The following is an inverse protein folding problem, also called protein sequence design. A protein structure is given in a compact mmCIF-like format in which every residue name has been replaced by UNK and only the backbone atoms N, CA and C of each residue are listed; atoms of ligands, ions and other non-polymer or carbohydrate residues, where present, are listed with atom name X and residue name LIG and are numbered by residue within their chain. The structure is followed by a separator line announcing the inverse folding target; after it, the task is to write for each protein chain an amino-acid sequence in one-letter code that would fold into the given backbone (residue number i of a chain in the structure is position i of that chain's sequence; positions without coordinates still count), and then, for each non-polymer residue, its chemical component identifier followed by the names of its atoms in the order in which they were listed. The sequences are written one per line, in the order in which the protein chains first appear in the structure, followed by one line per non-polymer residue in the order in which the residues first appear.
data_IF_225392360744
#
_entry.id   IF_225392360744
#
_cell.length_a   1.000
_cell.length_b   1.000
_cell.length_c   1.000
_cell.angle_alpha   90.00
_cell.angle_beta   90.00
_cell.angle_gamma   90.00
#
_symmetry.space_group_name_H-M   'P 1'
#
loop_
_entity.id
_entity.type
_entity.pdbx_description
1 polymer ?
#
# COMPACT_ATOMS: atom_id res chain seq x y z
N UNK A 1 -52.07 -27.85 -0.73
CA UNK A 1 -50.99 -26.84 0.24
C UNK A 1 -50.43 -26.61 -0.56
N UNK A 2 -49.99 -24.97 -0.19
CA UNK A 2 -49.11 -24.66 -1.40
C UNK A 2 -48.00 -24.16 -0.36
N UNK A 3 -46.40 -24.77 -1.08
CA UNK A 3 -45.46 -24.54 -0.20
C UNK A 3 -44.76 -23.71 -1.01
N UNK A 4 -44.13 -22.19 -0.42
CA UNK A 4 -43.74 -21.06 -0.53
C UNK A 4 -42.38 -21.00 -1.31
N UNK A 5 -42.07 -20.14 -2.54
CA UNK A 5 -41.09 -19.71 -3.36
C UNK A 5 -39.60 -19.14 -2.22
N UNK A 6 -38.74 -19.71 -2.17
CA UNK A 6 -37.71 -19.37 -1.64
C UNK A 6 -36.69 -19.04 -2.62
N UNK A 7 -36.84 -17.58 -3.08
CA UNK A 7 -35.82 -16.86 -4.04
C UNK A 7 -34.07 -16.98 -3.60
N UNK A 8 -33.31 -17.66 -3.62
CA UNK A 8 -31.95 -17.28 -3.24
C UNK A 8 -31.31 -15.95 -3.99
N UNK A 9 -31.41 -14.93 -3.60
CA UNK A 9 -30.92 -13.75 -3.96
C UNK A 9 -29.43 -14.10 -4.00
N UNK A 10 -28.51 -14.09 -4.58
CA UNK A 10 -27.21 -14.43 -4.58
C UNK A 10 -26.83 -12.67 -4.91
N UNK A 11 -26.12 -12.03 -3.69
CA UNK A 11 -25.86 -10.54 -4.19
C UNK A 11 -24.48 -11.02 -4.43
N UNK A 12 -23.77 -11.35 -5.48
CA UNK A 12 -22.66 -10.73 -6.05
C UNK A 12 -21.97 -9.26 -5.67
N UNK A 13 -21.62 -9.08 -4.48
CA UNK A 13 -20.50 -7.78 -4.56
C UNK A 13 -19.58 -8.32 -5.65
N UNK A 14 -19.84 -7.44 -6.45
CA UNK A 14 -18.77 -7.12 -7.99
C UNK A 14 -18.13 -5.93 -7.92
N UNK A 15 -17.12 -5.71 -6.93
CA UNK A 15 -16.13 -5.27 -6.85
C UNK A 15 -15.42 -4.30 -8.01
N UNK A 16 -16.89 -3.65 -8.66
CA UNK A 16 -16.47 -2.60 -10.07
C UNK A 16 -14.97 -1.73 -9.79
N UNK A 17 -14.03 -2.69 -10.41
CA UNK A 17 -12.96 -1.90 -10.42
C UNK A 17 -13.45 -0.73 -11.86
N UNK A 18 -13.76 0.48 -11.72
CA UNK A 18 -13.76 1.64 -12.30
C UNK A 18 -13.06 2.44 -12.99
N UNK A 19 -12.57 1.64 -14.45
CA UNK A 19 -11.41 2.39 -15.21
C UNK A 19 -12.31 3.98 -15.47
N UNK A 20 -11.62 4.50 -14.88
CA UNK A 20 -12.21 6.08 -15.26
C UNK A 20 -11.72 7.12 -16.73
N UNK A 21 -12.71 6.94 -18.12
CA UNK A 21 -12.08 7.58 -18.69
C UNK A 21 -13.20 8.94 -18.44
N UNK A 22 -12.09 10.07 -18.49
CA UNK A 22 -12.51 11.30 -18.46
C UNK A 22 -13.73 12.08 -17.81
N UNK A 23 -14.09 11.73 -16.32
CA UNK A 23 -14.94 12.67 -15.47
C UNK A 23 -14.57 12.60 -14.20
N UNK A 24 -14.83 13.31 -13.00
CA UNK A 24 -15.24 12.51 -11.59
C UNK A 24 -15.15 11.45 -11.10
N UNK A 25 -14.19 10.67 -10.35
CA UNK A 25 -14.44 9.64 -9.63
C UNK A 25 -14.93 9.61 -8.30
N UNK A 26 -16.06 9.15 -7.98
CA UNK A 26 -16.39 9.20 -6.40
C UNK A 26 -16.30 7.75 -5.85
N UNK A 27 -16.56 7.73 -4.47
CA UNK A 27 -16.15 6.47 -4.08
C UNK A 27 -16.43 6.92 -1.96
N UNK A 28 -17.40 6.25 -1.85
CA UNK A 28 -17.98 6.36 -0.36
C UNK A 28 -17.20 5.48 0.50
N UNK A 29 -16.76 5.91 1.69
CA UNK A 29 -15.89 5.03 3.17
C UNK A 29 -16.84 4.10 3.11
N UNK A 30 -15.99 2.77 3.98
CA UNK A 30 -17.20 1.74 4.38
C UNK A 30 -18.31 1.85 4.91
N UNK A 31 -18.26 2.82 6.24
CA UNK A 31 -19.49 3.79 6.74
C UNK A 31 -20.33 4.73 6.39
N UNK A 32 -19.88 4.94 5.32
CA UNK A 32 -20.92 5.77 4.39
C UNK A 32 -20.59 7.36 5.18
N UNK A 33 -19.76 7.60 6.31
CA UNK A 33 -19.29 8.73 6.45
C UNK A 33 -18.22 9.52 5.74
N UNK A 34 -18.17 9.41 4.77
CA UNK A 34 -16.68 9.79 3.86
C UNK A 34 -17.13 9.78 2.69
N UNK A 35 -16.06 10.73 2.08
CA UNK A 35 -16.46 10.50 0.15
C UNK A 35 -14.99 10.79 -0.69
N UNK A 36 -14.45 10.29 -1.14
CA UNK A 36 -13.28 10.54 -1.74
C UNK A 36 -13.47 10.54 -3.62
N UNK A 37 -13.47 12.34 -3.50
CA UNK A 37 -13.39 12.36 -5.01
C UNK A 37 -11.67 12.52 -5.66
N UNK A 38 -12.09 12.16 -7.31
CA UNK A 38 -10.83 12.51 -7.68
C UNK A 38 -11.05 13.12 -8.98
N UNK A 39 -10.62 13.52 -9.59
CA UNK A 39 -10.92 14.82 -10.84
C UNK A 39 -9.66 14.86 -11.48
N UNK A 40 -9.58 14.77 -12.91
CA UNK A 40 -8.67 15.14 -13.38
C UNK A 40 -8.93 16.74 -14.03
N UNK A 41 -7.94 17.97 -13.81
CA UNK A 41 -8.31 19.44 -14.54
C UNK A 41 -7.32 19.55 -14.79
N UNK A 42 -6.94 20.08 -16.55
CA UNK A 42 -5.87 20.86 -16.95
C UNK A 42 -4.17 19.97 -16.48
N UNK A 43 -4.25 18.87 -16.27
CA UNK A 43 -3.05 18.19 -16.09
C UNK A 43 -2.35 18.02 -15.06
N UNK A 44 -3.72 18.20 -13.77
CA UNK A 44 -3.37 17.89 -12.60
C UNK A 44 -4.63 17.09 -12.04
N UNK A 45 -4.25 16.17 -11.06
CA UNK A 45 -5.09 15.00 -10.67
C UNK A 45 -5.51 15.96 -9.27
N UNK A 46 -6.44 16.40 -8.95
CA UNK A 46 -7.19 16.24 -8.06
C UNK A 46 -7.82 15.61 -6.89
N UNK A 47 -7.44 15.57 -5.92
CA UNK A 47 -8.07 13.91 -4.83
C UNK A 47 -8.83 14.99 -3.56
N UNK A 48 -9.86 15.06 -3.32
CA UNK A 48 -10.48 15.46 -2.16
C UNK A 48 -10.92 14.43 -1.26
N UNK A 49 -10.81 14.99 0.42
CA UNK A 49 -11.69 13.83 1.43
C UNK A 49 -12.56 14.65 1.55
N UNK A 50 -13.78 14.08 1.67
CA UNK A 50 -15.10 15.04 1.65
C UNK A 50 -16.02 14.50 3.39
N UNK A 51 -16.85 15.19 4.04
CA UNK A 51 -17.54 14.23 4.71
C UNK A 51 -18.98 14.36 4.35
N UNK A 52 -19.73 13.57 5.20
CA UNK A 52 -21.15 13.06 5.11
C UNK A 52 -21.97 14.30 4.52
N UNK A 53 -21.27 15.63 4.67
CA UNK A 53 -22.20 17.29 4.62
C UNK A 53 -21.64 17.65 2.84
N UNK A 54 -20.42 16.66 2.42
CA UNK A 54 -19.81 17.46 1.04
C UNK A 54 -18.85 18.42 1.69
N UNK A 55 -18.50 18.49 3.00
CA UNK A 55 -17.21 19.64 3.39
C UNK A 55 -15.93 19.09 3.61
N UNK A 56 -14.75 20.01 2.72
CA UNK A 56 -13.72 19.09 2.14
C UNK A 56 -12.59 19.07 3.77
N UNK A 57 -12.47 17.94 3.81
CA UNK A 57 -11.63 17.82 4.91
C UNK A 57 -10.11 17.77 4.85
N UNK A 58 -10.26 17.52 3.12
CA UNK A 58 -8.33 17.06 2.52
C UNK A 58 -8.29 17.74 1.10
N UNK A 59 -7.27 17.92 0.67
CA UNK A 59 -6.95 18.23 -0.90
C UNK A 59 -5.84 18.15 -1.24
N UNK A 60 -4.95 17.48 -2.22
CA UNK A 60 -4.13 17.16 -3.02
C UNK A 60 -4.07 17.40 -4.24
N UNK A 61 -3.26 18.68 -4.88
CA UNK A 61 -2.86 17.78 -6.20
C UNK A 61 -1.53 17.65 -6.68
N UNK A 62 -2.01 16.79 -7.70
CA UNK A 62 -0.65 16.18 -8.06
C UNK A 62 -0.82 16.28 -9.60
N UNK A 63 0.60 16.65 -10.41
CA UNK A 63 0.83 16.60 -11.38
C UNK A 63 0.43 15.23 -12.06
N UNK A 64 -0.27 15.40 -13.19
CA UNK A 64 -0.53 14.39 -14.23
C UNK A 64 -0.39 14.59 -15.58
N UNK A 65 0.06 13.35 -16.21
CA UNK A 65 0.46 13.54 -17.89
C UNK A 65 -1.08 13.17 -18.39
N UNK A 66 -0.99 13.66 -19.65
CA UNK A 66 -2.28 13.25 -20.52
C UNK A 66 -2.57 11.66 -20.65
N UNK A 67 -1.52 10.98 -20.62
CA UNK A 67 -1.76 8.94 -20.40
C UNK A 67 -1.76 8.16 -18.86
N UNK A 68 -2.01 9.41 -18.00
CA UNK A 68 -2.09 8.71 -16.14
C UNK A 68 -3.16 7.92 -16.35
N UNK A 69 -2.91 6.46 -15.50
CA UNK A 69 -4.13 5.80 -15.19
C UNK A 69 -3.82 6.08 -14.21
N UNK A 70 -5.35 6.34 -13.18
CA UNK A 70 -5.53 6.13 -12.03
C UNK A 70 -6.71 5.27 -11.26
N UNK A 71 -7.04 4.69 -9.99
CA UNK A 71 -7.60 4.08 -9.73
C UNK A 71 -7.65 4.95 -7.96
N UNK A 72 -8.64 4.72 -7.11
CA UNK A 72 -8.74 5.08 -5.86
C UNK A 72 -9.71 3.74 -5.19
N UNK A 73 -9.51 3.54 -3.39
CA UNK A 73 -9.61 2.43 -2.94
C UNK A 73 -9.57 2.95 -1.52
N UNK A 74 -10.79 2.71 -1.09
CA UNK A 74 -10.72 2.89 0.92
C UNK A 74 -10.77 1.38 1.21
N UNK A 75 -9.48 1.41 1.53
CA UNK A 75 -8.72 -0.05 2.25
C UNK A 75 -9.72 -0.30 3.78
N UNK A 76 -9.72 0.86 4.61
CA UNK A 76 -10.94 0.89 5.87
C UNK A 76 -11.20 2.68 5.79
N UNK A 77 -11.95 2.61 7.25
CA UNK A 77 -12.16 4.17 7.54
C UNK A 77 -11.29 5.10 7.78
N UNK A 78 -10.76 5.47 7.83
CA UNK A 78 -9.16 5.55 8.01
C UNK A 78 -8.64 5.37 7.31
N UNK A 79 -8.43 4.73 5.82
CA UNK A 79 -7.10 4.77 5.17
C UNK A 79 -7.64 4.57 3.41
N UNK A 80 -7.40 5.71 2.81
CA UNK A 80 -7.41 5.85 1.51
C UNK A 80 -6.12 5.50 0.45
N UNK A 81 -6.55 4.30 -0.45
CA UNK A 81 -5.04 4.57 -1.63
C UNK A 81 -5.57 5.38 -2.41
N UNK A 82 -4.68 5.36 -3.55
CA UNK A 82 -4.65 6.16 -4.75
C UNK A 82 -3.57 5.49 -5.31
N UNK A 83 -3.76 4.90 -6.56
CA UNK A 83 -2.77 4.21 -7.54
C UNK A 83 -2.55 5.13 -8.41
N UNK A 84 -1.44 6.02 -9.17
CA UNK A 84 -1.73 6.53 -9.90
C UNK A 84 0.07 5.93 -10.85
N UNK A 85 -0.06 5.87 -12.42
CA UNK A 85 1.30 5.18 -13.11
C UNK A 85 2.20 6.39 -13.13
N UNK A 86 1.50 7.53 -12.72
CA UNK A 86 2.46 8.80 -13.16
C UNK A 86 3.22 9.20 -11.90
N UNK A 87 2.82 8.94 -10.61
CA UNK A 87 3.41 9.09 -9.15
C UNK A 87 3.79 8.00 -8.12
N UNK A 88 2.90 6.84 -8.59
CA UNK A 88 3.08 5.62 -7.79
C UNK A 88 1.79 5.77 -6.86
N UNK A 89 1.67 4.42 -6.04
CA UNK A 89 0.70 4.08 -5.12
C UNK A 89 1.18 5.52 -4.36
N UNK A 90 0.23 5.62 -3.42
CA UNK A 90 0.18 7.05 -2.41
C UNK A 90 -1.23 6.72 -1.61
N UNK A 91 -0.81 6.54 -0.69
CA UNK A 91 -1.40 5.85 1.00
C UNK A 91 -2.27 7.60 1.34
N UNK A 92 -3.11 7.90 1.99
CA UNK A 92 -4.14 9.01 2.73
C UNK A 92 -4.88 8.20 3.84
N UNK A 93 -3.79 8.68 4.97
CA UNK A 93 -4.07 8.13 6.62
C UNK A 93 -5.01 9.12 7.69
N UNK A 94 -5.90 8.98 8.02
CA UNK A 94 -6.78 9.90 8.86
C UNK A 94 -5.93 9.73 10.23
N UNK A 95 -5.51 10.37 10.79
CA UNK A 95 -4.56 10.76 12.13
C UNK A 95 -6.09 11.18 13.17
N UNK A 96 -5.62 10.74 14.88
CA UNK A 96 -6.11 10.69 15.69
C UNK A 96 -6.93 12.72 15.83
N UNK A 97 -6.04 13.51 14.88
CA UNK A 97 -6.81 14.44 15.42
C UNK A 97 -7.87 14.90 14.51
N UNK A 98 -8.22 13.98 13.34
CA UNK A 98 -8.89 14.08 12.19
C UNK A 98 -8.59 14.59 11.18
N UNK A 99 -7.20 14.71 10.89
CA UNK A 99 -6.27 14.93 9.88
C UNK A 99 -6.21 14.21 8.69
N UNK A 100 -5.59 14.60 7.86
CA UNK A 100 -5.18 13.61 7.15
C UNK A 100 -3.94 13.65 6.92
N UNK A 101 -2.46 12.88 6.38
CA UNK A 101 -1.61 12.76 5.93
C UNK A 101 -1.17 11.84 4.80
N UNK A 102 -0.28 12.15 3.75
CA UNK A 102 0.03 11.74 3.04
C UNK A 102 1.13 10.64 3.30
N UNK A 103 0.65 9.07 2.85
CA UNK A 103 1.96 8.62 3.06
C UNK A 103 2.53 7.85 2.23
N UNK A 104 3.83 7.53 1.69
CA UNK A 104 4.02 5.96 0.61
C UNK A 104 4.15 5.01 1.71
N UNK A 105 2.94 4.08 0.55
CA UNK A 105 2.38 2.80 1.24
C UNK A 105 3.60 1.77 0.81
N UNK A 106 4.89 1.88 0.43
CA UNK A 106 5.72 1.30 -0.04
C UNK A 106 6.68 0.93 1.08
N UNK A 107 6.55 1.93 1.93
CA UNK A 107 7.45 2.32 3.10
C UNK A 107 6.84 1.53 4.53
N UNK A 108 7.26 0.57 5.15
CA UNK A 108 6.28 0.09 6.56
C UNK A 108 7.29 0.54 7.69
N UNK A 109 7.06 0.88 8.62
CA UNK A 109 8.05 1.88 9.69
C UNK A 109 7.97 0.59 10.97
N UNK A 110 9.02 0.17 11.57
CA UNK A 110 8.82 -0.98 12.63
C UNK A 110 8.33 0.06 13.37
N UNK A 111 7.90 -1.22 14.30
CA UNK A 111 7.04 -0.76 16.18
C UNK A 111 7.75 0.08 16.71
N UNK A 112 9.11 0.04 16.55
CA UNK A 112 10.13 1.20 17.57
C UNK A 112 10.52 2.27 16.56
N UNK A 113 9.74 2.43 15.40
CA UNK A 113 10.45 3.72 14.27
C UNK A 113 11.79 3.74 14.11
N UNK A 114 12.41 2.74 14.28
CA UNK A 114 13.85 2.99 13.88
C UNK A 114 14.10 2.08 12.39
N UNK A 115 13.67 1.33 11.79
CA UNK A 115 13.67 0.78 10.76
C UNK A 115 12.50 0.71 10.02
N UNK A 116 12.34 0.92 8.47
CA UNK A 116 11.99 0.72 7.23
C UNK A 116 12.22 -0.67 6.59
N UNK A 117 11.16 -0.87 5.80
CA UNK A 117 11.25 -2.24 4.65
C UNK A 117 10.35 -0.83 3.68
N UNK A 118 11.31 -0.70 2.50
CA UNK A 118 11.00 -0.27 1.40
C UNK A 118 10.79 -1.53 0.61
N UNK A 119 9.38 -1.29 0.21
CA UNK A 119 9.21 -2.46 -1.18
C UNK A 119 9.35 -1.87 -2.86
N UNK A 120 9.98 -2.55 -3.60
CA UNK A 120 9.89 -2.23 -4.81
C UNK A 120 9.25 -3.69 -5.65
N UNK A 121 8.98 -2.75 -6.92
CA UNK A 121 9.45 -4.59 -8.15
C UNK A 121 11.36 -4.21 -8.52
N UNK A 122 11.46 -5.30 -8.35
CA UNK A 122 12.69 -5.73 -9.19
C UNK A 122 12.42 -6.43 -10.46
N UNK A 123 11.36 -7.08 -10.68
CA UNK A 123 10.80 -6.97 -12.13
C UNK A 123 9.44 -6.96 -12.36
N UNK A 124 8.83 -5.98 -13.10
CA UNK A 124 7.46 -5.79 -12.69
C UNK A 124 6.71 -6.47 -13.52
N UNK A 125 7.19 -7.38 -14.51
CA UNK A 125 6.48 -7.94 -15.36
C UNK A 125 6.60 -9.50 -15.25
N UNK A 126 7.13 -10.06 -14.16
CA UNK A 126 7.32 -10.95 -13.27
C UNK A 126 7.32 -11.18 -11.72
N UNK A 127 6.70 -9.81 -11.15
CA UNK A 127 6.23 -9.46 -10.18
C UNK A 127 6.82 -9.76 -9.01
N UNK A 128 8.73 -9.54 -9.11
CA UNK A 128 8.87 -10.09 -8.44
C UNK A 128 9.85 -9.12 -7.17
N UNK A 129 10.12 -9.19 -5.78
CA UNK A 129 10.11 -8.23 -5.37
C UNK A 129 11.26 -8.00 -4.91
N UNK A 130 11.99 -6.84 -4.57
CA UNK A 130 13.11 -6.26 -3.92
C UNK A 130 12.68 -5.79 -2.48
N UNK A 131 13.84 -5.61 -1.64
CA UNK A 131 13.52 -4.51 -0.69
C UNK A 131 14.57 -3.96 0.01
N UNK A 132 14.33 -2.79 0.44
CA UNK A 132 14.92 -2.21 1.21
C UNK A 132 15.38 -1.60 2.74
N UNK A 133 15.99 -2.66 3.36
CA UNK A 133 16.25 -2.33 4.76
C UNK A 133 16.49 -0.77 5.32
N UNK A 134 15.46 0.18 5.79
CA UNK A 134 16.36 1.82 6.01
C UNK A 134 16.76 1.63 7.56
N UNK A 135 17.32 2.72 7.91
CA UNK A 135 17.74 2.93 9.14
C UNK A 135 16.85 4.67 9.31
N UNK A 136 15.90 4.57 9.78
CA UNK A 136 15.39 5.73 10.10
C UNK A 136 16.01 6.91 10.92
N UNK A 137 16.34 8.47 10.47
CA UNK A 137 16.91 8.65 11.19
C UNK A 137 16.27 10.35 11.54
N UNK A 138 15.55 10.83 12.76
CA UNK A 138 15.00 11.85 12.96
C UNK A 138 13.56 11.65 12.07
N UNK A 139 12.97 13.06 12.38
CA UNK A 139 11.04 13.19 12.16
C UNK A 139 11.21 13.27 10.72
N UNK A 140 11.85 13.29 10.17
CA UNK A 140 11.85 14.05 9.08
C UNK A 140 12.13 12.26 7.94
N UNK A 141 11.32 12.72 6.90
CA UNK A 141 10.98 11.53 5.29
C UNK A 141 12.37 11.48 4.74
N UNK A 142 13.20 12.75 5.06
CA UNK A 142 14.53 12.74 4.26
C UNK A 142 15.67 11.56 4.25
N UNK A 143 15.85 10.86 5.69
CA UNK A 143 17.14 11.06 5.85
C UNK A 143 16.90 9.23 6.43
N UNK A 144 16.92 8.73 5.38
CA UNK A 144 16.51 7.05 5.15
C UNK A 144 18.38 6.63 4.82
N UNK A 145 18.98 5.87 5.61
CA UNK A 145 19.72 5.18 5.55
C UNK A 145 19.80 4.03 4.85
N UNK A 146 20.31 3.71 3.79
CA UNK A 146 19.85 1.88 3.25
C UNK A 146 20.95 1.07 4.16
N UNK A 147 20.75 0.16 5.44
CA UNK A 147 21.17 -0.96 5.70
C UNK A 147 21.79 -1.98 4.87
N UNK A 148 20.63 -2.41 4.45
CA UNK A 148 20.69 -3.51 3.26
C UNK A 148 19.46 -3.48 2.06
N UNK A 149 19.93 -4.11 1.26
CA UNK A 149 19.28 -4.06 -0.13
C UNK A 149 19.05 -5.89 0.02
N UNK A 150 17.86 -6.45 -0.39
CA UNK A 150 17.63 -7.89 -0.27
C UNK A 150 16.55 -7.95 -1.54
N UNK A 151 17.48 -8.75 -2.59
CA UNK A 151 16.86 -8.64 -3.77
C UNK A 151 16.47 -10.44 -4.22
N UNK A 152 14.88 -10.61 -4.23
CA UNK A 152 14.20 -11.93 -4.17
C UNK A 152 13.86 -12.35 -5.19
N UNK A 153 13.20 -13.75 -4.88
CA UNK A 153 12.60 -14.46 -6.45
C UNK A 153 11.06 -14.28 -5.47
N UNK A 154 10.77 -13.75 -4.80
CA UNK A 154 9.22 -13.56 -4.19
C UNK A 154 8.57 -13.15 -5.08
N UNK A 155 7.23 -13.51 -5.73
CA UNK A 155 6.54 -13.27 -6.33
C UNK A 155 5.05 -12.53 -5.12
N UNK A 156 5.15 -11.60 -5.46
CA UNK A 156 3.87 -10.98 -4.67
C UNK A 156 2.67 -10.28 -5.60
N UNK A 157 1.32 -10.24 -5.33
CA UNK A 157 0.26 -9.93 -6.13
C UNK A 157 0.02 -8.07 -6.08
N UNK A 158 0.71 -7.45 -4.84
CA UNK A 158 0.50 -6.10 -4.38
C UNK A 158 1.73 -5.87 -3.55
N UNK A 159 2.14 -4.71 -3.88
CA UNK A 159 3.34 -4.37 -3.28
C UNK A 159 3.02 -3.17 -2.01
N UNK A 160 1.41 -3.01 -2.09
CA UNK A 160 1.16 -1.87 -0.76
C UNK A 160 1.40 -2.58 0.55
N UNK A 161 0.27 -3.86 0.37
CA UNK A 161 -0.10 -4.73 1.56
C UNK A 161 0.94 -5.80 1.31
N UNK A 162 1.56 -6.24 0.90
CA UNK A 162 2.49 -7.90 1.36
C UNK A 162 3.63 -7.43 2.23
N UNK A 163 4.12 -6.37 2.96
CA UNK A 163 4.79 -6.34 4.06
C UNK A 163 4.22 -5.89 4.82
N UNK A 164 4.76 -6.75 6.34
CA UNK A 164 4.31 -6.38 7.81
C UNK A 164 5.06 -6.61 8.60
N UNK A 165 5.15 -5.31 9.54
CA UNK A 165 6.25 -5.89 10.82
C UNK A 165 5.25 -7.24 11.74
N UNK A 166 5.91 -7.99 12.17
CA UNK A 166 5.62 -8.62 13.21
C UNK A 166 6.16 -8.86 14.46
N UNK A 167 7.31 -7.45 14.96
CA UNK A 167 8.02 -7.30 15.54
C UNK A 167 9.23 -6.69 15.53
N UNK A 168 10.38 -5.71 16.13
CA UNK A 168 11.45 -5.62 15.84
C UNK A 168 12.38 -5.98 15.51
N UNK A 169 12.56 -7.36 15.33
CA UNK A 169 13.49 -8.40 14.89
C UNK A 169 12.86 -9.58 13.74
N UNK A 170 11.24 -9.33 13.73
CA UNK A 170 10.67 -10.20 12.44
C UNK A 170 9.70 -9.61 11.35
N UNK A 171 9.38 -9.33 10.29
CA UNK A 171 8.62 -9.37 9.48
C UNK A 171 8.11 -9.90 8.40
N UNK A 172 6.60 -10.12 8.15
CA UNK A 172 6.32 -11.10 6.54
C UNK A 172 5.92 -10.58 5.53
N UNK A 173 6.39 -11.21 4.64
CA UNK A 173 6.20 -10.88 3.02
C UNK A 173 5.29 -12.33 2.90
N UNK A 174 3.56 -11.85 2.23
CA UNK A 174 2.66 -12.20 2.66
C UNK A 174 2.68 -12.50 0.54
N UNK A 175 2.52 -13.59 0.42
CA UNK A 175 2.58 -14.01 -1.29
C UNK A 175 1.37 -14.55 -1.39
N UNK A 176 0.99 -14.93 -2.63
CA UNK A 176 -0.39 -15.84 -3.00
C UNK A 176 -0.19 -17.45 -2.62
N UNK A 177 1.02 -17.80 -2.09
CA UNK A 177 1.02 -19.00 -1.63
C UNK A 177 1.38 -18.95 -0.43
N UNK A 178 1.07 -18.00 0.58
CA UNK A 178 1.86 -18.44 2.02
C UNK A 178 2.49 -17.02 2.29
N UNK A 179 2.94 -16.98 3.69
CA UNK A 179 3.90 -15.62 4.07
C UNK A 179 5.31 -16.31 3.77
N UNK A 180 6.20 -15.63 3.88
CA UNK A 180 8.01 -15.32 3.72
C UNK A 180 8.81 -14.51 5.11
N UNK A 181 8.96 -15.37 5.48
CA UNK A 181 9.49 -14.92 7.20
C UNK A 181 10.44 -13.99 7.30
N UNK A 182 11.12 -13.22 7.63
CA UNK A 182 12.53 -12.25 7.66
C UNK A 182 13.07 -12.37 8.84
N UNK A 183 13.36 -12.17 9.34
CA UNK A 183 14.42 -12.33 11.03
C UNK A 183 15.84 -11.68 10.86
N UNK A 184 15.75 -11.28 12.09
CA UNK A 184 17.54 -10.63 12.23
C UNK A 184 18.10 -11.09 12.81
N UNK A 185 19.51 -11.22 12.15
CA UNK A 185 20.32 -12.38 12.54
C UNK A 185 21.22 -11.40 14.04
N UNK A 186 22.07 -12.93 14.64
CA UNK A 186 22.75 -11.65 15.44
C UNK A 186 23.65 -10.54 14.98
N UNK A 187 23.97 -10.76 13.82
CA UNK A 187 24.85 -9.37 13.31
C UNK A 187 23.93 -7.95 12.83
N UNK A 188 23.23 -8.07 13.24
CA UNK A 188 21.60 -7.59 12.71
C UNK A 188 21.28 -7.33 10.93
N UNK A 189 21.53 -8.46 10.40
CA UNK A 189 21.21 -8.48 9.37
C UNK A 189 19.86 -9.41 8.94
N UNK A 190 19.18 -8.82 8.32
CA UNK A 190 17.68 -9.71 8.05
C UNK A 190 18.23 -10.57 6.61
N UNK A 191 17.59 -12.05 7.08
CA UNK A 191 17.40 -12.95 6.31
C UNK A 191 15.99 -13.58 6.39
N UNK A 192 15.97 -14.19 5.13
CA UNK A 192 14.70 -15.24 4.83
C UNK A 192 14.59 -16.22 5.61
N UNK A 193 13.95 -16.88 7.10
CA UNK A 193 13.85 -17.88 7.24
C UNK A 193 13.26 -18.80 6.53
N UNK A 194 14.22 -19.86 5.85
CA UNK A 194 13.80 -20.96 4.94
C UNK A 194 13.23 -21.91 5.99
N UNK A 195 11.84 -22.09 5.59
CA UNK A 195 11.20 -23.51 5.98
C UNK A 195 11.61 -24.64 6.46
N UNK A 196 12.99 -24.66 5.56
CA UNK A 196 13.75 -25.67 6.35
C UNK A 196 15.39 -25.61 5.82
N UNK A 197 16.33 -25.27 6.94
CA UNK A 197 17.22 -25.15 7.15
C UNK A 197 18.42 -25.09 5.77
N UNK A 198 18.35 -24.39 5.38
CA UNK A 198 19.68 -23.16 4.49
C UNK A 198 19.51 -21.93 4.30
N UNK A 199 20.33 -21.37 4.64
CA UNK A 199 20.58 -20.19 4.52
C UNK A 199 21.15 -19.27 3.18
N UNK A 200 20.38 -18.80 2.20
CA UNK A 200 20.63 -18.19 1.41
C UNK A 200 22.32 -17.15 1.72
N UNK A 201 22.84 -17.20 0.58
CA UNK A 201 24.16 -17.04 0.48
C UNK A 201 24.40 -15.34 0.16
N UNK A 202 25.17 -14.72 1.11
CA UNK A 202 25.26 -13.02 1.07
C UNK A 202 25.72 -12.69 0.05
N UNK A 203 25.00 -11.45 -1.15
CA UNK A 203 25.54 -10.72 -1.64
C UNK A 203 26.40 -9.77 -1.00
N UNK A 204 27.65 -9.26 -1.01
CA UNK A 204 28.58 -8.20 0.17
C UNK A 204 28.35 -7.07 -1.22
N UNK A 205 28.16 -5.98 -0.92
CA UNK A 205 27.91 -4.67 -1.25
C UNK A 205 29.99 -4.48 -1.39
N UNK A 206 30.08 -4.02 -2.66
CA UNK A 206 30.99 -3.68 -2.99
C UNK A 206 30.80 -2.14 -3.20
#
# INVERSE_FOLDING_TARGET
MKFRILTLIFVLLASTKLIGCSGETRITSPDENREASVRSDSGILVLSILDAGGENLYTVNTGASDFQHWSIEWLNNSELLLRSSDIGPVLFVNQPDGSWEKVNPLKKLSPDGLEVIHTYWNNYKEKTLSLNILEAHGDAEAAFIVKQKIETKIVVLDLVNCAQWQGNNNFVIKTGKGERIFTKDQDGTWVEKMANNKLLKKTPLV
#
